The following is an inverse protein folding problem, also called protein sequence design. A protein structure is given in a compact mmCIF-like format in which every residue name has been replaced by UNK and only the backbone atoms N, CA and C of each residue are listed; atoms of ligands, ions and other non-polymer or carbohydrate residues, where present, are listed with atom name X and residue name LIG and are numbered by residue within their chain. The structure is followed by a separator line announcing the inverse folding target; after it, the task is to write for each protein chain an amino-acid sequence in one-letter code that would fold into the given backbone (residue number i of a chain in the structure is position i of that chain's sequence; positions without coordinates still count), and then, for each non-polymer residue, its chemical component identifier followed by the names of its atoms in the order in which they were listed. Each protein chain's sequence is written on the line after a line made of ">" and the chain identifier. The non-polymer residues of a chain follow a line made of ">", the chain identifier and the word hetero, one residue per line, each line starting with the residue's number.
data_IF_391279684360
#
_entry.id   IF_391279684360
#
_cell.length_a   1.000
_cell.length_b   1.000
_cell.length_c   1.000
_cell.angle_alpha   90.00
_cell.angle_beta   90.00
_cell.angle_gamma   90.00
#
_symmetry.space_group_name_H-M   'P 1'
#
loop_
_entity.id
_entity.type
_entity.pdbx_description
1 polymer ?
#
# COMPACT_ATOMS: atom_id res chain seq x y z
N UNK A 1 -11.78 47.86 6.16
CA UNK A 1 -10.32 46.58 5.94
C UNK A 1 -10.82 45.38 5.42
N UNK A 2 -10.58 45.17 4.02
CA UNK A 2 -11.33 43.89 3.34
C UNK A 2 -10.33 42.65 4.41
N UNK A 3 -11.63 42.07 4.52
CA UNK A 3 -11.08 40.77 5.56
C UNK A 3 -10.25 39.86 4.20
N UNK A 4 -9.29 39.35 5.24
CA UNK A 4 -7.93 38.43 4.30
C UNK A 4 -8.70 37.38 3.28
N UNK A 5 -8.32 37.44 2.43
CA UNK A 5 -8.65 36.01 1.71
C UNK A 5 -8.07 35.03 2.92
N UNK A 6 -8.67 34.17 3.19
CA UNK A 6 -8.30 32.97 3.98
C UNK A 6 -7.72 32.11 2.42
N UNK A 7 -6.20 31.73 2.43
CA UNK A 7 -5.57 31.43 1.56
C UNK A 7 -5.62 29.75 1.81
N UNK A 8 -6.76 29.68 2.13
CA UNK A 8 -6.93 28.09 2.76
C UNK A 8 -7.70 27.32 1.42
N UNK A 9 -7.67 25.61 2.05
CA UNK A 9 -8.32 24.73 1.04
C UNK A 9 -9.74 24.82 0.96
N UNK A 10 -10.81 25.09 0.04
CA UNK A 10 -12.42 25.15 -0.25
C UNK A 10 -12.98 23.74 1.05
N UNK A 11 -12.53 23.00 1.15
CA UNK A 11 -12.91 21.91 1.90
C UNK A 11 -12.24 21.92 3.25
N UNK A 12 -12.44 22.54 4.54
CA UNK A 12 -12.23 22.17 5.93
C UNK A 12 -12.73 20.89 6.70
N UNK A 13 -13.51 20.34 6.71
CA UNK A 13 -14.57 19.74 6.91
C UNK A 13 -15.77 19.02 6.59
N UNK A 14 -15.72 17.89 6.15
CA UNK A 14 -17.22 17.53 6.15
C UNK A 14 -17.75 15.76 5.99
N UNK A 15 -18.91 15.18 6.51
CA UNK A 15 -19.12 13.93 6.35
C UNK A 15 -18.29 13.07 5.76
N UNK A 16 -17.89 12.03 5.54
CA UNK A 16 -17.76 10.74 4.98
C UNK A 16 -18.45 10.74 3.39
N UNK A 17 -19.42 11.12 3.70
CA UNK A 17 -20.27 10.72 2.10
C UNK A 17 -20.24 12.39 1.52
N UNK A 18 -19.99 13.33 2.22
CA UNK A 18 -19.97 14.68 1.25
C UNK A 18 -18.30 14.63 0.84
N UNK A 19 -17.02 14.22 1.62
CA UNK A 19 -15.93 14.07 1.03
C UNK A 19 -15.91 13.63 -0.28
N UNK A 20 -16.61 12.15 -0.03
CA UNK A 20 -16.62 11.22 -1.34
C UNK A 20 -17.62 11.73 -2.32
N UNK A 21 -18.26 12.39 -1.95
CA UNK A 21 -18.93 13.26 -3.27
C UNK A 21 -18.30 14.49 -4.20
N UNK A 22 -17.39 15.09 -3.53
CA UNK A 22 -16.41 16.10 -3.71
C UNK A 22 -15.40 15.34 -4.55
N UNK A 23 -15.04 14.55 -3.73
CA UNK A 23 -13.54 13.59 -4.69
C UNK A 23 -14.58 13.13 -6.26
N UNK A 24 -15.54 13.36 -6.32
CA UNK A 24 -16.17 12.32 -7.42
C UNK A 24 -16.45 13.65 -8.49
N UNK A 25 -16.51 15.08 -7.66
CA UNK A 25 -16.76 16.30 -8.77
C UNK A 25 -15.89 16.16 -10.52
N UNK A 26 -16.98 16.27 -11.21
CA UNK A 26 -16.38 16.55 -12.50
C UNK A 26 -14.94 17.16 -13.04
N UNK A 27 -14.95 18.42 -12.12
CA UNK A 27 -13.47 19.33 -12.46
C UNK A 27 -12.14 19.17 -12.41
N UNK A 28 -11.93 19.74 -13.62
CA UNK A 28 -10.28 19.22 -13.67
C UNK A 28 -9.56 20.48 -13.25
N UNK A 29 -10.07 20.96 -12.72
CA UNK A 29 -9.22 22.36 -11.81
C UNK A 29 -7.83 21.63 -11.11
N UNK A 30 -6.81 22.09 -11.06
CA UNK A 30 -5.73 21.63 -10.09
C UNK A 30 -6.36 21.11 -9.00
N UNK A 31 -6.57 22.23 -8.01
CA UNK A 31 -7.13 21.98 -6.69
C UNK A 31 -8.11 20.42 -6.08
N UNK A 32 -9.09 20.32 -7.44
CA UNK A 32 -10.08 18.79 -7.23
C UNK A 32 -8.86 17.86 -7.48
N UNK A 33 -7.54 17.82 -8.32
CA UNK A 33 -6.95 16.86 -8.72
C UNK A 33 -6.25 16.80 -7.51
N UNK A 34 -5.57 17.39 -6.76
CA UNK A 34 -4.94 17.39 -5.31
C UNK A 34 -6.14 16.83 -4.63
N UNK A 35 -7.33 17.23 -4.03
CA UNK A 35 -8.40 16.79 -3.44
C UNK A 35 -8.34 14.73 -3.54
N UNK A 36 -8.25 14.82 -4.97
CA UNK A 36 -8.71 13.60 -4.92
C UNK A 36 -7.25 12.37 -5.01
N UNK A 37 -5.96 13.19 -4.88
CA UNK A 37 -5.02 12.32 -4.19
C UNK A 37 -5.22 12.23 -2.55
N UNK A 38 -5.19 13.68 -2.31
CA UNK A 38 -5.45 13.79 -0.66
C UNK A 38 -6.60 12.44 -0.29
N UNK A 39 -7.75 12.15 -0.52
CA UNK A 39 -8.92 11.86 -0.37
C UNK A 39 -8.06 10.10 -0.59
N UNK A 40 -7.94 9.49 -2.08
CA UNK A 40 -7.58 8.35 -1.87
C UNK A 40 -6.47 7.72 -0.80
N UNK A 41 -4.96 8.87 -0.80
CA UNK A 41 -4.23 8.70 0.21
C UNK A 41 -4.60 8.53 1.83
N UNK A 42 -5.88 9.33 2.02
CA UNK A 42 -6.19 9.40 3.37
C UNK A 42 -7.43 8.94 3.71
N UNK A 43 -8.37 8.46 2.98
CA UNK A 43 -9.75 7.97 3.13
C UNK A 43 -10.13 6.65 4.30
N UNK A 44 -8.62 5.81 3.99
CA UNK A 44 -8.95 5.12 5.80
C UNK A 44 -8.69 5.54 7.06
N UNK A 45 -8.70 6.98 6.97
CA UNK A 45 -8.33 7.12 8.13
C UNK A 45 -9.47 7.25 8.83
N UNK A 46 -11.00 7.52 7.94
CA UNK A 46 -11.95 7.95 8.38
C UNK A 46 -13.04 7.30 8.17
N UNK A 47 -13.02 6.51 6.86
CA UNK A 47 -14.24 5.58 6.16
C UNK A 47 -13.62 4.17 5.87
N UNK A 48 -13.89 3.12 5.70
CA UNK A 48 -12.87 1.81 5.48
C UNK A 48 -13.35 1.37 3.73
N UNK A 49 -12.25 0.94 2.93
CA UNK A 49 -12.62 0.72 1.69
C UNK A 49 -13.52 -0.23 1.35
N UNK A 50 -14.15 -1.17 1.73
CA UNK A 50 -15.06 -1.69 1.90
C UNK A 50 -16.71 -0.69 1.74
N UNK A 51 -16.74 0.48 2.57
CA UNK A 51 -17.67 1.35 2.63
C UNK A 51 -17.76 2.05 1.49
N UNK A 52 -16.67 2.96 1.13
CA UNK A 52 -15.78 3.37 0.00
C UNK A 52 -16.84 3.53 -1.07
N UNK A 53 -16.43 1.59 -1.44
CA UNK A 53 -16.55 0.91 -2.59
C UNK A 53 -18.13 0.82 -2.69
N UNK A 54 -18.81 0.48 -1.68
CA UNK A 54 -20.42 0.03 -1.66
C UNK A 54 -20.89 1.90 -2.10
N UNK A 55 -20.48 2.59 -1.46
CA UNK A 55 -21.10 4.18 -1.46
C UNK A 55 -20.71 4.30 -2.49
N UNK A 56 -19.67 4.44 -3.55
CA UNK A 56 -19.42 4.86 -4.79
C UNK A 56 -20.25 3.85 -5.74
N UNK A 57 -20.55 2.36 -5.70
CA UNK A 57 -21.42 1.58 -6.50
C UNK A 57 -22.90 2.13 -6.54
N UNK A 58 -23.27 2.15 -4.99
CA UNK A 58 -24.80 3.04 -4.79
C UNK A 58 -24.54 4.33 -5.68
N UNK A 59 -23.48 5.11 -5.86
CA UNK A 59 -23.77 6.85 -6.34
C UNK A 59 -23.61 6.37 -8.23
N UNK A 60 -23.20 5.73 -8.18
CA UNK A 60 -22.80 4.96 -9.88
C UNK A 60 -24.19 4.85 -10.59
N UNK A 61 -24.81 3.83 -9.41
CA UNK A 61 -26.17 2.95 -10.40
C UNK A 61 -26.95 4.21 -10.05
N UNK A 62 -27.38 4.93 -9.21
CA UNK A 62 -28.60 6.12 -9.23
C UNK A 62 -28.12 7.30 -10.52
N UNK A 63 -26.54 7.27 -10.44
CA UNK A 63 -26.40 8.30 -11.74
C UNK A 63 -26.72 7.41 -13.08
N UNK A 64 -26.26 6.60 -13.60
CA UNK A 64 -27.03 5.68 -14.79
C UNK A 64 -28.55 5.76 -14.69
N UNK A 65 -29.30 5.88 -13.51
CA UNK A 65 -30.52 6.06 -13.46
C UNK A 65 -30.91 7.57 -13.88
N UNK A 66 -30.50 8.12 -13.52
CA UNK A 66 -30.45 10.11 -13.85
C UNK A 66 -29.63 10.28 -15.29
N UNK A 67 -29.00 9.72 -16.07
CA UNK A 67 -28.64 9.94 -17.48
C UNK A 67 -27.50 10.82 -17.08
N UNK A 68 -27.27 11.18 -16.02
CA UNK A 68 -25.54 11.77 -16.00
C UNK A 68 -24.46 11.02 -15.93
N UNK A 69 -24.31 10.73 -17.42
CA UNK A 69 -23.23 10.21 -18.41
C UNK A 69 -21.99 10.37 -17.13
N UNK A 70 -21.49 11.72 -17.28
CA UNK A 70 -20.39 12.10 -16.83
C UNK A 70 -20.09 12.18 -16.04
N UNK A 71 -20.81 12.58 -15.11
CA UNK A 71 -20.97 12.30 -13.11
C UNK A 71 -20.29 10.63 -12.72
N UNK A 72 -21.36 9.73 -13.51
CA UNK A 72 -21.68 8.28 -13.41
C UNK A 72 -20.33 7.65 -13.75
N UNK A 73 -19.35 8.30 -15.20
CA UNK A 73 -18.26 7.81 -15.74
C UNK A 73 -17.33 8.03 -14.91
N UNK A 74 -17.03 9.36 -14.15
CA UNK A 74 -16.08 10.34 -12.68
C UNK A 74 -16.30 9.46 -11.67
N UNK A 75 -17.22 9.07 -11.26
CA UNK A 75 -17.71 8.46 -9.85
C UNK A 75 -17.02 6.47 -9.92
N UNK A 76 -17.77 6.41 -11.01
CA UNK A 76 -16.77 4.95 -11.73
C UNK A 76 -15.30 5.01 -11.89
N UNK A 77 -14.98 6.17 -11.99
CA UNK A 77 -13.25 6.00 -12.21
C UNK A 77 -12.35 6.34 -10.65
N UNK A 78 -13.37 6.64 -9.85
CA UNK A 78 -12.68 6.82 -8.58
C UNK A 78 -12.95 5.38 -8.21
N UNK A 79 -13.76 5.05 -8.19
CA UNK A 79 -14.15 3.49 -7.65
C UNK A 79 -13.05 2.56 -8.62
N UNK A 80 -12.55 2.91 -9.12
CA UNK A 80 -11.75 1.89 -9.69
C UNK A 80 -9.92 2.07 -8.99
N UNK A 81 -9.94 3.54 -9.27
CA UNK A 81 -8.44 4.56 -8.19
C UNK A 81 -8.33 3.91 -6.98
N UNK A 82 -9.65 3.66 -5.93
CA UNK A 82 -10.20 3.05 -4.95
C UNK A 82 -9.21 1.68 -4.77
N UNK A 83 -9.78 0.81 -5.84
CA UNK A 83 -9.52 -0.87 -6.10
C UNK A 83 -8.48 -0.92 -6.32
N UNK A 84 -8.11 0.04 -7.60
CA UNK A 84 -6.03 -0.35 -7.15
C UNK A 84 -5.04 0.11 -6.64
N UNK A 85 -5.72 1.21 -5.63
CA UNK A 85 -4.98 1.35 -4.37
C UNK A 85 -5.04 0.39 -3.19
N UNK A 86 -6.01 -0.49 -3.03
CA UNK A 86 -6.39 -1.37 -2.40
C UNK A 86 -4.77 -1.85 -1.73
N UNK A 87 -4.75 -2.29 -0.51
CA UNK A 87 -3.25 -3.15 -0.11
C UNK A 87 -3.90 -4.46 -0.36
N UNK A 88 -2.84 -5.19 -0.66
CA UNK A 88 -3.12 -6.98 -0.68
C UNK A 88 -4.09 -7.47 -0.17
N UNK A 89 -3.59 -6.68 1.83
CA UNK A 89 -4.38 -7.17 3.01
C UNK A 89 -6.12 -6.79 2.89
N UNK A 90 -6.64 -5.68 2.22
CA UNK A 90 -7.95 -5.12 2.23
C UNK A 90 -8.80 -6.01 1.52
N UNK A 91 -8.27 -6.94 0.72
CA UNK A 91 -8.95 -7.82 -0.26
C UNK A 91 -9.34 -8.86 0.26
N UNK A 92 -10.41 -8.91 1.40
CA UNK A 92 -11.13 -9.58 2.23
C UNK A 92 -11.69 -10.43 1.07
N UNK A 93 -12.49 -11.54 1.76
CA UNK A 93 -13.85 -12.57 0.63
C UNK A 93 -15.16 -11.94 0.57
N UNK A 94 -15.46 -10.91 1.21
CA UNK A 94 -16.48 -10.23 1.69
C UNK A 94 -16.61 -9.13 0.57
N UNK A 95 -15.51 -8.08 0.25
CA UNK A 95 -14.98 -7.27 -0.63
C UNK A 95 -14.89 -7.84 -2.34
N UNK A 96 -14.14 -8.74 -2.01
CA UNK A 96 -13.91 -9.98 -3.63
C UNK A 96 -15.09 -10.26 -4.04
N UNK A 97 -16.50 -10.66 -3.37
CA UNK A 97 -17.49 -10.79 -3.68
C UNK A 97 -18.09 -9.74 -3.97
N UNK A 98 -18.52 -8.58 -3.38
CA UNK A 98 -18.65 -7.24 -3.64
C UNK A 98 -18.17 -6.60 -5.33
N UNK A 99 -16.57 -7.07 -5.55
CA UNK A 99 -15.96 -6.29 -6.81
C UNK A 99 -16.80 -7.02 -7.56
N UNK A 100 -16.76 -8.92 -7.16
CA UNK A 100 -16.95 -9.27 -8.28
C UNK A 100 -18.57 -9.42 -9.43
N UNK A 101 -19.59 -9.02 -8.27
CA UNK A 101 -20.67 -8.92 -8.13
C UNK A 101 -20.51 -7.35 -9.34
N UNK A 102 -20.13 -6.59 -9.11
CA UNK A 102 -19.73 -5.10 -9.55
C UNK A 102 -19.57 -5.64 -11.07
N UNK A 103 -18.58 -6.29 -11.54
CA UNK A 103 -17.61 -6.76 -12.74
C UNK A 103 -19.00 -7.13 -13.63
N UNK A 104 -19.92 -8.06 -12.46
CA UNK A 104 -20.57 -8.86 -13.59
C UNK A 104 -21.92 -7.92 -13.61
N UNK A 105 -22.12 -6.99 -13.17
CA UNK A 105 -23.00 -6.00 -13.43
C UNK A 105 -22.72 -4.89 -14.46
N UNK A 106 -21.53 -4.73 -14.48
CA UNK A 106 -20.71 -4.33 -15.87
C UNK A 106 -20.66 -4.76 -17.29
N UNK A 107 -20.69 -6.22 -16.90
CA UNK A 107 -20.78 -7.33 -18.14
C UNK A 107 -22.06 -6.92 -18.90
N UNK A 108 -23.18 -7.34 -17.88
CA UNK A 108 -24.73 -7.08 -18.01
C UNK A 108 -24.65 -5.89 -19.22
N UNK A 109 -24.38 -4.85 -18.18
CA UNK A 109 -24.55 -3.68 -18.67
C UNK A 109 -23.84 -3.03 -19.71
N UNK A 110 -23.01 -4.14 -20.54
CA UNK A 110 -21.84 -4.00 -21.65
C UNK A 110 -21.29 -2.83 -21.81
N UNK A 111 -20.32 -2.72 -20.73
CA UNK A 111 -19.12 -1.98 -20.44
C UNK A 111 -17.80 -2.45 -20.56
N UNK A 112 -17.92 -2.87 -21.28
CA UNK A 112 -16.55 -4.45 -21.44
C UNK A 112 -15.00 -4.13 -20.60
N UNK A 113 -14.91 -2.29 -21.31
CA UNK A 113 -13.64 -2.26 -20.75
C UNK A 113 -12.95 -1.56 -19.46
N UNK A 114 -14.86 -1.27 -18.80
CA UNK A 114 -14.45 -0.61 -17.23
C UNK A 114 -14.56 -2.18 -16.27
N UNK A 115 -15.21 -3.05 -17.18
CA UNK A 115 -15.06 -4.29 -16.27
C UNK A 115 -13.84 -5.29 -16.59
N UNK A 116 -13.27 -4.97 -17.82
CA UNK A 116 -11.83 -5.75 -17.70
C UNK A 116 -10.91 -5.08 -16.77
N UNK A 117 -10.89 -3.75 -16.76
CA UNK A 117 -9.70 -2.87 -15.88
C UNK A 117 -10.26 -3.08 -14.13
N UNK A 118 -11.48 -3.17 -14.01
CA UNK A 118 -11.71 -3.86 -12.71
C UNK A 118 -10.93 -5.14 -12.34
N UNK A 119 -11.32 -6.11 -13.09
CA UNK A 119 -11.00 -7.70 -13.08
C UNK A 119 -9.39 -7.98 -13.24
N UNK A 120 -9.01 -7.14 -14.15
CA UNK A 120 -7.15 -6.66 -14.00
C UNK A 120 -6.78 -6.82 -12.55
N UNK A 121 -7.70 -5.42 -12.32
CA UNK A 121 -7.17 -5.01 -10.89
C UNK A 121 -7.02 -6.29 -9.78
N UNK A 122 -8.55 -6.53 -9.68
CA UNK A 122 -8.63 -7.79 -8.80
C UNK A 122 -7.48 -8.97 -8.67
N UNK A 123 -7.37 -8.96 -9.85
CA UNK A 123 -6.27 -10.55 -9.76
C UNK A 123 -4.96 -10.01 -9.72
N UNK A 124 -4.61 -8.71 -9.59
CA UNK A 124 -3.22 -8.25 -9.77
C UNK A 124 -2.90 -8.20 -8.11
N UNK A 125 -4.31 -7.50 -7.44
CA UNK A 125 -4.34 -7.62 -5.95
C UNK A 125 -3.90 -8.86 -5.38
N UNK A 126 -5.37 -10.32 -6.15
CA UNK A 126 -5.42 -11.67 -5.58
C UNK A 126 -3.46 -12.26 -5.32
N UNK A 127 -2.69 -12.01 -6.82
CA UNK A 127 -1.76 -12.14 -6.91
C UNK A 127 -0.75 -11.55 -5.85
N UNK A 128 -0.66 -10.15 -5.32
CA UNK A 128 0.41 -9.47 -4.43
C UNK A 128 -0.27 -10.48 -3.57
N UNK A 129 -1.73 -10.98 -2.69
CA UNK A 129 -1.92 -11.08 -1.71
C UNK A 129 -1.27 -13.28 -1.60
N UNK A 130 -1.74 -13.73 -2.51
CA UNK A 130 -0.94 -14.82 -2.81
C UNK A 130 1.00 -15.19 -2.89
N UNK A 131 1.63 -13.80 -3.33
CA UNK A 131 2.89 -13.57 -2.85
C UNK A 131 3.09 -13.40 -1.45
N UNK A 132 2.72 -12.38 -0.71
CA UNK A 132 2.82 -12.63 0.83
C UNK A 132 2.27 -13.76 1.65
N UNK A 133 1.55 -14.20 1.69
CA UNK A 133 0.90 -15.49 2.53
C UNK A 133 1.25 -16.82 1.86
N UNK A 134 1.50 -17.16 0.82
CA UNK A 134 1.58 -18.66 -0.17
C UNK A 134 3.04 -18.29 -0.62
N UNK A 135 4.03 -17.41 -0.07
CA UNK A 135 5.03 -17.54 -1.06
C UNK A 135 5.60 -19.03 -0.30
N UNK A 136 6.11 -19.76 -1.42
CA UNK A 136 6.72 -21.07 -0.45
C UNK A 136 8.40 -20.41 -0.12
N UNK A 137 8.91 -21.06 1.02
CA UNK A 137 10.44 -20.59 1.08
C UNK A 137 11.59 -21.07 0.12
N UNK A 138 10.86 -21.46 -1.39
CA UNK A 138 11.56 -22.18 -1.98
C UNK A 138 12.54 -21.05 -2.94
N UNK A 139 12.00 -19.89 -2.95
CA UNK A 139 12.39 -18.46 -3.65
C UNK A 139 13.35 -18.30 -3.01
N UNK A 140 13.73 -18.12 -1.80
CA UNK A 140 15.31 -17.26 -1.10
C UNK A 140 16.64 -17.62 -2.14
N UNK A 141 16.97 -16.37 -2.03
CA UNK A 141 18.39 -16.48 -2.66
C UNK A 141 19.47 -17.84 -2.34
N UNK A 142 20.08 -18.55 -3.43
CA UNK A 142 20.53 -19.51 -2.98
C UNK A 142 21.60 -19.03 -1.84
N UNK A 143 22.48 -17.87 -2.00
CA UNK A 143 22.92 -17.58 -0.77
C UNK A 143 22.85 -17.07 0.74
N UNK A 144 20.98 -17.32 0.61
CA UNK A 144 20.37 -17.42 1.85
C UNK A 144 20.41 -19.08 2.77
N UNK A 145 20.73 -19.85 1.72
CA UNK A 145 20.81 -21.18 2.18
C UNK A 145 22.41 -21.86 2.61
N UNK A 146 22.86 -20.58 3.14
CA UNK A 146 24.24 -20.82 3.66
C UNK A 146 25.21 -21.52 2.91
N UNK A 147 24.85 -22.38 1.84
CA UNK A 147 26.08 -23.11 1.13
C UNK A 147 26.94 -22.50 0.27
N UNK A 148 28.33 -22.07 1.39
CA UNK A 148 30.04 -21.66 1.09
C UNK A 148 30.89 -23.14 0.96
N UNK A 149 31.13 -22.97 0.35
CA UNK A 149 32.86 -24.33 0.56
C UNK A 149 33.44 -23.43 1.83
N UNK A 150 33.28 -22.68 2.27
CA UNK A 150 34.24 -21.42 3.31
C UNK A 150 33.19 -20.25 3.61
N UNK A 151 33.08 -20.68 5.32
CA UNK A 151 32.18 -19.75 5.82
C UNK A 151 33.18 -18.54 5.69
N UNK A 152 33.03 -17.33 5.57
CA UNK A 152 33.69 -16.04 5.25
C UNK A 152 33.38 -15.70 6.93
N UNK A 153 34.36 -15.22 8.02
CA UNK A 153 33.76 -14.62 8.79
C UNK A 153 33.24 -12.91 8.44
N UNK A 154 32.46 -12.08 9.17
CA UNK A 154 32.04 -10.90 8.98
C UNK A 154 34.05 -9.87 8.41
N UNK A 155 34.69 -10.38 9.44
CA UNK A 155 35.62 -9.33 8.62
C UNK A 155 36.76 -9.36 8.20
N UNK A 156 36.13 -10.40 7.21
CA UNK A 156 36.59 -10.83 5.76
C UNK A 156 36.11 -10.34 4.75
N UNK A 157 35.20 -9.31 5.00
CA UNK A 157 34.27 -8.44 3.78
C UNK A 157 34.72 -7.10 4.17
N UNK A 158 35.07 -5.73 3.27
CA UNK A 158 35.17 -4.68 3.32
C UNK A 158 33.86 -3.85 3.97
N UNK A 159 34.13 -3.33 5.07
CA UNK A 159 32.84 -2.30 6.08
C UNK A 159 31.99 -1.83 4.45
N UNK A 160 32.78 -1.13 3.84
CA UNK A 160 32.02 -0.17 2.81
C UNK A 160 31.07 -0.91 2.07
N UNK A 161 31.44 -2.58 1.55
CA UNK A 161 30.96 -3.49 0.65
C UNK A 161 30.01 -4.07 1.69
N UNK A 162 30.00 -4.32 3.05
CA UNK A 162 28.58 -5.00 3.99
C UNK A 162 28.06 -3.55 3.91
N UNK A 163 27.92 -2.23 4.01
CA UNK A 163 26.98 -1.13 3.91
C UNK A 163 26.24 -1.01 3.29
N UNK A 164 27.31 -0.87 2.10
CA UNK A 164 26.31 -1.10 0.44
C UNK A 164 25.57 -2.24 0.33
N UNK A 165 25.33 -3.56 0.88
CA UNK A 165 24.35 -4.48 0.95
C UNK A 165 23.51 -4.61 1.54
N UNK A 166 23.76 -4.00 2.62
CA UNK A 166 22.65 -3.65 4.47
C UNK A 166 22.03 -2.60 3.57
N UNK A 167 22.41 -1.56 3.06
CA UNK A 167 21.74 -0.22 2.11
C UNK A 167 20.89 -1.29 0.90
N UNK A 168 21.16 -1.97 0.08
CA UNK A 168 20.25 -2.07 -0.77
C UNK A 168 19.18 -3.49 -0.42
N UNK A 169 19.47 -4.32 0.56
CA UNK A 169 18.49 -4.82 1.52
C UNK A 169 17.02 -3.94 2.53
N UNK A 170 17.53 -3.40 3.37
CA UNK A 170 17.25 -2.33 3.62
C UNK A 170 15.55 -1.17 2.50
N UNK A 171 16.20 -0.52 1.04
CA UNK A 171 15.92 0.18 0.58
C UNK A 171 15.08 -1.07 -0.18
N UNK A 172 15.40 -2.71 -0.60
CA UNK A 172 13.98 -3.57 -1.29
C UNK A 172 13.08 -3.64 -0.49
N UNK A 173 13.01 -3.68 1.17
CA UNK A 173 12.14 -3.82 1.94
C UNK A 173 11.24 -2.59 2.02
N UNK A 174 12.16 -0.87 2.53
CA UNK A 174 11.59 0.01 2.10
C UNK A 174 10.41 0.03 1.18
N UNK A 175 10.88 0.23 0.18
CA UNK A 175 10.22 0.07 -1.32
C UNK A 175 8.59 -0.82 -1.36
N UNK A 176 8.54 -1.52 -0.75
CA UNK A 176 7.61 -2.56 -0.51
C UNK A 176 6.36 -1.81 0.37
N UNK A 177 6.88 -0.91 1.18
CA UNK A 177 5.92 -0.80 2.33
C UNK A 177 4.86 0.51 1.76
N UNK A 178 3.71 0.00 1.40
CA UNK A 178 2.96 0.78 1.17
C UNK A 178 1.97 1.84 2.52
N UNK A 179 1.50 2.95 1.59
CA UNK A 179 0.49 4.04 2.30
C UNK A 179 -0.38 3.61 3.52
N UNK A 180 -1.09 2.33 2.87
CA UNK A 180 -2.35 1.77 3.76
C UNK A 180 -1.61 1.29 4.73
N UNK A 181 -0.75 0.49 4.77
CA UNK A 181 -0.06 -0.36 5.85
C UNK A 181 0.30 0.57 7.07
N UNK A 182 0.84 1.59 6.31
CA UNK A 182 1.50 2.58 7.85
C UNK A 182 -0.09 3.49 8.79
N UNK A 183 -1.00 4.03 7.65
CA UNK A 183 -2.42 4.39 7.98
C UNK A 183 -2.82 3.44 8.98
N UNK A 184 -3.01 1.90 8.73
CA UNK A 184 -3.47 1.50 9.42
C UNK A 184 -3.00 0.42 10.60
N UNK A 185 -1.49 0.38 10.66
CA UNK A 185 -0.65 0.40 11.85
C UNK A 185 -0.82 1.46 12.66
N UNK A 186 -0.85 3.01 12.49
CA UNK A 186 -1.01 3.79 13.60
C UNK A 186 -2.19 3.89 14.04
N UNK A 187 -3.75 3.23 13.80
CA UNK A 187 -4.78 2.58 14.26
C UNK A 187 -4.51 1.42 15.19
N UNK A 188 -4.37 0.13 14.36
CA UNK A 188 -4.51 -1.67 14.66
C UNK A 188 -2.94 -1.62 15.46
N UNK A 189 -2.01 -1.41 14.97
CA UNK A 189 -0.45 -2.13 14.83
C UNK A 189 -0.75 -3.35 14.71
N UNK A 190 -1.50 -4.01 13.80
CA UNK A 190 -1.56 -5.14 13.43
C UNK A 190 -0.93 -5.49 12.63
N UNK A 191 0.32 -6.54 12.96
CA UNK A 191 1.28 -7.29 11.95
C UNK A 191 0.85 -8.33 10.78
N UNK A 192 -0.38 -8.31 11.17
CA UNK A 192 -0.87 -9.56 9.55
C UNK A 192 -1.69 -8.86 8.31
N UNK A 193 -2.18 -7.92 8.83
CA UNK A 193 -2.70 -6.62 8.08
C UNK A 193 -1.44 -5.25 7.26
N UNK A 194 -0.44 -5.65 8.16
CA UNK A 194 0.77 -4.86 7.76
C UNK A 194 2.11 -5.35 7.63
N UNK A 195 1.99 -6.36 6.72
CA UNK A 195 3.04 -7.36 6.50
C UNK A 195 4.56 -6.51 5.86
N UNK A 196 4.85 -6.06 4.76
CA UNK A 196 5.40 -5.48 4.50
C UNK A 196 6.35 -4.37 5.82
N UNK A 197 5.73 -3.75 6.40
CA UNK A 197 5.84 -2.86 7.46
C UNK A 197 6.46 -4.07 8.61
N UNK A 198 6.14 -4.40 8.91
CA UNK A 198 6.24 -5.93 9.52
C UNK A 198 7.59 -6.59 9.23
N UNK A 199 7.59 -7.19 7.78
CA UNK A 199 9.10 -7.67 7.23
C UNK A 199 10.22 -6.43 7.54
N UNK A 200 9.64 -5.19 7.23
CA UNK A 200 11.07 -4.18 7.62
C UNK A 200 11.44 -4.23 8.67
N UNK A 201 10.49 -3.96 9.61
CA UNK A 201 10.85 -3.61 10.95
C UNK A 201 11.31 -5.18 11.75
N UNK A 202 11.53 -6.45 10.95
CA UNK A 202 12.04 -7.56 11.37
C UNK A 202 12.74 -7.95 11.12
N UNK A 203 13.40 -7.49 9.81
CA UNK A 203 15.11 -7.46 9.07
C UNK A 203 15.70 -6.31 10.48
N UNK A 204 15.21 -5.00 10.25
CA UNK A 204 16.22 -4.09 11.09
C UNK A 204 16.85 -4.57 12.77
N UNK A 205 15.10 -5.63 13.28
CA UNK A 205 15.82 -6.30 14.39
C UNK A 205 16.37 -7.00 14.14
N UNK A 206 16.52 -8.01 13.41
CA UNK A 206 17.36 -9.18 12.93
C UNK A 206 18.84 -8.54 12.57
N UNK A 207 19.16 -7.49 11.78
CA UNK A 207 20.54 -7.06 11.66
C UNK A 207 20.67 -6.59 13.31
N UNK A 208 20.16 -5.74 13.92
CA UNK A 208 20.38 -5.16 15.04
C UNK A 208 20.86 -6.42 16.28
N UNK A 209 20.44 -7.86 16.28
CA UNK A 209 20.80 -9.23 17.40
C UNK A 209 21.83 -8.88 16.57
N UNK A 210 22.37 -9.51 14.90
CA UNK A 210 23.19 -10.20 14.58
C UNK A 210 24.42 -9.64 15.12
N UNK A 211 24.13 -7.97 15.15
CA UNK A 211 25.20 -7.01 15.24
C UNK A 211 26.03 -7.35 16.30
N UNK A 212 24.93 -7.12 17.63
CA UNK A 212 25.08 -7.83 18.95
C UNK A 212 25.75 -8.92 19.46
N UNK A 213 25.26 -9.97 18.65
CA UNK A 213 25.81 -11.34 18.74
C UNK A 213 27.33 -11.45 18.00
N UNK A 214 27.41 -10.73 17.05
CA UNK A 214 29.00 -10.65 16.65
C UNK A 214 30.03 -10.14 18.00
N UNK A 215 29.27 -8.98 18.19
CA UNK A 215 30.61 -8.10 19.27
C UNK A 215 30.21 -9.02 20.67
N UNK A 216 29.77 -10.05 20.53
CA UNK A 216 29.52 -10.78 21.99
C UNK A 216 30.53 -11.82 21.82
N UNK A 217 30.36 -12.48 20.88
CA UNK A 217 31.06 -13.92 20.11
C UNK A 217 32.49 -13.26 20.02
N UNK A 218 33.31 -12.20 19.52
CA UNK A 218 34.44 -11.98 19.75
C UNK A 218 35.47 -11.94 20.88
N UNK A 219 35.73 -13.53 20.81
CA UNK A 219 36.49 -13.67 22.37
C UNK A 219 38.24 -13.31 23.00
N UNK A 220 38.33 -12.41 21.72
CA UNK A 220 39.71 -11.33 22.23
C UNK A 220 39.36 -10.42 22.73
N UNK A 221 40.00 -9.56 23.99
CA UNK A 221 40.33 -8.28 23.87
C UNK A 221 41.47 -8.11 23.18
N UNK A 222 41.02 -7.67 21.77
CA UNK A 222 42.65 -7.34 20.86
C UNK A 222 42.16 -5.72 21.01
N UNK A 223 43.46 -4.92 21.13
CA UNK A 223 43.68 -3.82 21.31
C UNK A 223 42.50 -2.74 20.59
N UNK A 224 42.23 -1.60 21.33
CA UNK A 224 42.07 -0.46 20.38
C UNK A 224 42.72 0.22 19.50
N UNK A 225 42.92 -0.57 18.36
CA UNK A 225 43.42 0.44 17.24
C UNK A 225 42.64 0.24 16.36
N UNK A 226 42.14 0.98 15.24
CA UNK A 226 41.68 0.91 14.08
C UNK A 226 39.77 1.00 13.77
N UNK A 227 39.75 2.22 14.73
CA UNK A 227 38.10 2.77 14.63
C UNK A 227 38.55 3.93 13.50
N UNK A 228 37.52 3.85 12.03
CA UNK A 228 37.49 4.45 10.96
C UNK A 228 38.89 4.19 10.15
#
# INVERSE_FOLDING_TARGET
>A
MKPQEEDGPDVKAASPDILLVYATETDSRPDQVVYREAFLSTYRSFISPNDVISKLQHRYRHLCEGRDGAAAKNTFHLLVRVVDELCAMELDSDLLLLLIDLVFSLLIGGELGLAHLLRSNILSKMEQRWQLIGSPQSLRPLAARGVAARPGTLLDFRSQDLAEQLTLLDSELFCKIELPEVLLWSKEQNEEKSPNLTEFTQHFNNVSFWVRSVIILQDKPREPRNCF
#
